data_IF_854210574198
#
_entry.id   IF_854210574198
#
_cell.length_a   1.000
_cell.length_b   1.000
_cell.length_c   1.000
_cell.angle_alpha   90.00
_cell.angle_beta   90.00
_cell.angle_gamma   90.00
#
_symmetry.space_group_name_H-M   'P 1'
#
loop_
_entity.id
_entity.type
_entity.pdbx_description
1 polymer ?
#
# COMPACT_ATOMS: atom_id res chain seq x y z
N UNK A 1 -10.19 28.95 -14.50
CA UNK A 1 -9.81 27.75 -14.09
C UNK A 1 -9.72 27.10 -15.47
N UNK A 2 -8.07 26.71 -15.57
CA UNK A 2 -7.65 26.38 -16.73
C UNK A 2 -8.09 25.05 -17.14
N UNK A 3 -8.98 25.11 -18.13
CA UNK A 3 -9.45 23.87 -18.95
C UNK A 3 -8.14 22.79 -19.16
N UNK A 4 -7.14 22.59 -19.22
CA UNK A 4 -6.04 21.42 -19.30
C UNK A 4 -5.77 20.33 -17.90
N UNK A 5 -6.52 21.21 -16.63
CA UNK A 5 -5.73 20.30 -15.38
C UNK A 5 -6.61 19.00 -15.31
N UNK A 6 -6.05 17.62 -15.01
CA UNK A 6 -6.49 16.39 -15.28
C UNK A 6 -7.64 16.30 -13.68
N UNK A 7 -8.76 15.55 -13.57
CA UNK A 7 -9.37 16.02 -12.36
C UNK A 7 -8.87 15.22 -11.59
N UNK A 8 -9.42 15.73 -9.61
CA UNK A 8 -8.49 14.91 -9.02
C UNK A 8 -9.15 13.45 -8.83
N UNK A 9 -8.16 12.60 -8.77
CA UNK A 9 -8.76 11.03 -8.39
C UNK A 9 -7.91 10.24 -7.25
N UNK A 10 -8.36 10.45 -5.77
CA UNK A 10 -7.11 9.54 -4.77
C UNK A 10 -8.01 8.15 -4.71
N UNK A 11 -6.98 7.09 -4.41
CA UNK A 11 -7.45 5.84 -4.36
C UNK A 11 -6.82 5.56 -3.07
N UNK A 12 -7.34 4.77 -2.18
CA UNK A 12 -6.79 4.14 -0.93
C UNK A 12 -6.89 2.95 -1.14
N UNK A 13 -5.94 1.71 -0.88
CA UNK A 13 -6.31 0.60 -1.08
C UNK A 13 -5.85 -0.21 0.21
N UNK A 14 -6.75 -0.99 0.98
CA UNK A 14 -5.93 -1.06 2.04
C UNK A 14 -6.28 -2.62 2.15
N UNK A 15 -5.39 -3.40 3.11
CA UNK A 15 -5.96 -4.63 3.17
C UNK A 15 -5.00 -5.72 3.82
N UNK A 16 -5.15 -6.68 4.18
CA UNK A 16 -4.55 -7.97 4.64
C UNK A 16 -3.22 -8.29 3.52
N UNK A 17 -2.11 -9.02 4.22
CA UNK A 17 -0.84 -9.32 3.69
C UNK A 17 -1.13 -10.20 2.46
N UNK A 18 -0.81 -10.31 1.36
CA UNK A 18 -0.65 -10.98 0.37
C UNK A 18 -2.13 -11.04 -0.59
N UNK A 19 -3.20 -10.65 0.30
CA UNK A 19 -4.51 -10.20 -0.52
C UNK A 19 -4.64 -9.62 -1.88
N UNK A 20 -4.12 -9.42 -2.62
CA UNK A 20 -3.75 -9.07 -3.86
C UNK A 20 -4.18 -7.46 -4.11
N UNK A 21 -3.75 -6.88 -3.07
CA UNK A 21 -3.88 -5.21 -3.42
C UNK A 21 -2.80 -4.39 -3.98
N UNK A 22 -1.45 -5.04 -3.88
CA UNK A 22 -0.57 -4.24 -4.67
C UNK A 22 -0.56 -4.51 -6.03
N UNK A 23 -1.06 -5.71 -7.09
CA UNK A 23 -1.63 -5.96 -8.05
C UNK A 23 -2.93 -5.14 -8.52
N UNK A 24 -4.58 -5.13 -7.81
CA UNK A 24 -4.97 -4.06 -8.11
C UNK A 24 -4.58 -2.74 -8.08
N UNK A 25 -3.80 -2.04 -7.14
CA UNK A 25 -3.06 -0.96 -7.31
C UNK A 25 -2.59 -0.55 -8.32
N UNK A 26 -2.01 -1.51 -8.85
CA UNK A 26 -0.98 -0.82 -10.03
C UNK A 26 -1.78 -1.28 -11.32
N UNK A 27 -2.65 -2.28 -11.01
CA UNK A 27 -3.33 -2.52 -12.92
C UNK A 27 -4.47 -1.01 -12.81
N UNK A 28 -5.58 -0.48 -11.60
CA UNK A 28 -6.05 0.37 -11.40
C UNK A 28 -4.89 2.02 -11.80
N UNK A 29 -3.70 1.71 -11.40
CA UNK A 29 -3.10 3.11 -11.64
C UNK A 29 -2.87 2.80 -12.84
N UNK A 30 -2.62 2.09 -13.66
CA UNK A 30 -2.45 1.53 -14.81
C UNK A 30 -3.47 2.24 -15.63
N UNK A 31 -4.40 1.57 -15.65
CA UNK A 31 -5.88 2.04 -16.19
C UNK A 31 -6.57 3.45 -16.16
N UNK A 32 -5.99 4.40 -15.00
CA UNK A 32 -6.91 5.56 -15.05
C UNK A 32 -5.40 6.31 -14.81
N UNK A 33 -3.88 6.20 -14.97
CA UNK A 33 -2.87 6.96 -15.49
C UNK A 33 -3.11 7.54 -14.21
N UNK A 34 -2.96 7.05 -13.23
CA UNK A 34 -2.84 7.16 -11.65
C UNK A 34 -0.88 6.94 -11.39
N UNK A 35 -0.22 7.99 -10.30
CA UNK A 35 0.42 7.67 -9.65
C UNK A 35 0.40 6.31 -8.78
N UNK A 36 0.98 5.00 -9.00
CA UNK A 36 0.89 4.62 -7.78
C UNK A 36 1.93 3.90 -6.49
N UNK A 37 1.50 4.41 -5.33
CA UNK A 37 2.32 4.88 -3.97
C UNK A 37 1.86 3.42 -3.61
N UNK A 38 2.83 2.70 -2.63
CA UNK A 38 2.87 1.65 -2.54
C UNK A 38 4.06 1.80 -1.13
N UNK A 39 3.09 2.35 -0.32
CA UNK A 39 3.76 2.46 1.39
C UNK A 39 4.47 1.38 2.14
N UNK A 40 3.79 -0.05 1.69
CA UNK A 40 5.00 -1.00 2.07
C UNK A 40 5.99 -1.12 1.61
N UNK A 41 6.57 -0.50 0.06
CA UNK A 41 8.02 -0.38 -0.17
C UNK A 41 8.81 0.86 0.73
N UNK A 42 8.32 1.67 1.67
CA UNK A 42 8.66 2.77 2.04
C UNK A 42 9.09 1.94 3.26
N UNK A 43 8.44 1.14 3.88
CA UNK A 43 8.91 0.41 5.05
C UNK A 43 9.80 -0.48 5.00
N UNK A 44 10.12 -1.09 4.01
CA UNK A 44 10.67 -2.08 3.97
C UNK A 44 12.24 -1.65 3.43
N UNK A 45 12.02 -0.26 2.69
CA UNK A 45 13.14 0.21 2.37
C UNK A 45 13.56 0.62 3.61
N UNK A 46 12.99 1.68 4.47
CA UNK A 46 13.80 1.46 6.14
C UNK A 46 14.41 0.24 6.86
N UNK A 47 13.97 -0.83 6.51
CA UNK A 47 14.04 -1.65 7.26
C UNK A 47 15.69 -2.38 6.45
N UNK A 48 15.47 -2.14 5.13
CA UNK A 48 16.28 -3.03 4.31
C UNK A 48 18.02 -1.49 4.91
N UNK A 49 17.60 0.00 4.98
CA UNK A 49 18.54 0.55 5.61
C UNK A 49 19.00 0.64 7.17
N UNK A 50 18.03 0.18 7.90
CA UNK A 50 18.70 -0.28 8.86
C UNK A 50 19.07 -1.54 9.49
N UNK A 51 19.05 -2.67 8.55
CA UNK A 51 19.71 -3.63 8.38
C UNK A 51 21.14 -4.07 7.61
N UNK A 52 21.14 -2.73 7.11
CA UNK A 52 22.60 -2.60 6.31
C UNK A 52 23.25 -2.05 6.69
N UNK A 53 22.70 -0.93 8.10
CA UNK A 53 23.60 -0.01 8.48
C UNK A 53 23.83 0.10 9.48
N UNK A 54 22.81 -0.63 10.36
CA UNK A 54 22.77 -1.10 11.98
C UNK A 54 22.71 0.44 12.71
N UNK A 55 22.06 1.60 12.15
CA UNK A 55 22.75 2.69 13.07
C UNK A 55 22.44 2.95 14.45
N UNK A 56 23.07 3.58 15.03
CA UNK A 56 23.26 3.81 16.04
C UNK A 56 22.16 4.42 17.01
N UNK A 57 21.49 5.49 16.32
CA UNK A 57 20.68 5.72 16.47
C UNK A 57 19.54 6.11 15.26
N UNK A 58 18.30 5.68 15.33
CA UNK A 58 17.58 5.05 14.14
C UNK A 58 16.73 5.96 14.11
N UNK A 59 16.26 7.19 14.20
CA UNK A 59 15.64 7.83 13.79
C UNK A 59 16.04 8.99 13.41
N UNK A 60 17.38 9.88 13.89
CA UNK A 60 17.89 10.98 13.03
C UNK A 60 18.29 10.04 11.70
N UNK A 61 19.16 8.97 11.61
CA UNK A 61 19.35 8.39 10.69
C UNK A 61 18.03 8.14 9.21
N UNK A 62 17.09 7.61 9.74
CA UNK A 62 15.90 7.38 9.22
C UNK A 62 15.25 8.95 8.10
N UNK A 63 15.18 9.76 9.04
CA UNK A 63 15.01 11.61 8.94
C UNK A 63 16.08 11.46 7.76
N UNK A 64 17.15 11.30 7.98
CA UNK A 64 18.35 11.62 7.18
C UNK A 64 18.07 11.11 5.24
N UNK A 65 17.94 10.22 5.74
CA UNK A 65 17.90 9.18 3.86
C UNK A 65 16.01 9.81 3.84
N UNK A 66 15.62 10.12 4.55
CA UNK A 66 14.18 9.73 3.74
C UNK A 66 13.85 11.42 3.25
N UNK A 67 14.63 12.52 3.83
CA UNK A 67 14.69 13.48 3.48
C UNK A 67 14.80 14.09 1.67
N UNK A 68 15.58 13.60 1.17
CA UNK A 68 15.82 13.53 -0.10
C UNK A 68 15.62 12.55 -0.90
N UNK A 69 14.75 11.38 -0.39
CA UNK A 69 14.30 9.89 -1.02
C UNK A 69 13.69 10.25 -2.19
N UNK A 70 13.97 10.00 -3.40
CA UNK A 70 13.66 9.90 -4.79
C UNK A 70 12.22 8.60 -4.94
N UNK A 71 11.29 8.50 -4.93
CA UNK A 71 10.14 7.30 -4.73
C UNK A 71 10.53 6.27 -5.75
N UNK A 72 10.82 6.33 -7.02
CA UNK A 72 11.48 5.88 -8.47
C UNK A 72 12.47 4.73 -8.18
N UNK A 73 13.63 5.73 -6.94
CA UNK A 73 14.63 4.46 -6.57
C UNK A 73 14.19 3.49 -5.86
N UNK A 74 13.50 3.43 -5.05
CA UNK A 74 13.18 2.32 -4.18
C UNK A 74 11.99 1.60 -5.02
N UNK A 75 11.46 1.73 -5.95
CA UNK A 75 10.67 0.89 -6.95
C UNK A 75 11.64 0.08 -7.56
N UNK A 76 12.97 0.37 -7.67
CA UNK A 76 13.74 -0.33 -8.89
C UNK A 76 14.13 -1.67 -7.85
N UNK A 77 14.34 -1.54 -6.30
CA UNK A 77 15.12 -2.74 -5.20
C UNK A 77 14.21 -3.66 -5.48
N UNK A 78 14.74 -4.49 -5.03
CA UNK A 78 14.21 -5.92 -4.42
C UNK A 78 14.55 -5.94 -2.84
N UNK A 79 13.16 -5.58 -2.21
CA UNK A 79 12.55 -5.52 -0.82
C UNK A 79 11.95 -6.25 -0.49
N UNK A 80 11.79 -7.59 -1.15
CA UNK A 80 10.68 -8.51 -0.66
C UNK A 80 11.20 -9.59 -0.07
N UNK A 81 12.52 -9.92 0.35
CA UNK A 81 13.30 -10.55 1.43
C UNK A 81 12.53 -11.30 2.35
N UNK A 82 12.22 -12.59 3.43
CA UNK A 82 11.70 -12.46 4.46
C UNK A 82 12.51 -12.00 5.95
N UNK A 83 13.70 -11.83 5.48
CA UNK A 83 14.71 -11.08 6.58
C UNK A 83 13.78 -9.81 7.06
N UNK A 84 13.80 -9.11 5.09
CA UNK A 84 12.98 -7.28 5.59
C UNK A 84 11.65 -7.52 5.62
N UNK A 85 10.83 -8.73 5.54
CA UNK A 85 9.36 -8.48 5.92
C UNK A 85 9.09 -8.92 7.49
N UNK A 86 9.90 -9.79 8.08
CA UNK A 86 9.95 -10.12 9.27
C UNK A 86 10.43 -8.55 10.05
N UNK A 87 11.63 -7.75 9.91
CA UNK A 87 11.68 -6.60 10.33
C UNK A 87 10.60 -5.57 9.99
N UNK A 88 9.84 -5.25 9.23
CA UNK A 88 8.98 -4.39 8.61
C UNK A 88 7.93 -4.52 9.84
N UNK A 89 7.34 -5.77 10.03
CA UNK A 89 6.63 -6.26 11.33
C UNK A 89 6.81 -4.90 12.80
N UNK A 90 8.28 -5.65 12.74
CA UNK A 90 8.54 -4.80 14.35
C UNK A 90 8.83 -3.07 14.02
N UNK A 91 9.27 -2.71 12.92
CA UNK A 91 9.57 -1.40 12.64
C UNK A 91 8.01 -0.50 12.27
N UNK A 92 7.46 -1.18 12.16
CA UNK A 92 5.42 -0.56 11.58
C UNK A 92 4.92 -0.20 13.37
N UNK A 93 5.57 -0.61 14.03
CA UNK A 93 4.60 -0.79 15.52
C UNK A 93 5.40 0.74 15.77
N UNK A 94 6.89 1.26 15.71
CA UNK A 94 7.20 2.24 16.13
C UNK A 94 6.39 3.63 15.73
N UNK A 95 5.95 4.49 16.42
CA UNK A 95 4.87 5.84 16.16
C UNK A 95 5.98 6.90 15.26
N UNK A 96 7.46 6.96 16.11
CA UNK A 96 8.47 7.96 15.53
C UNK A 96 8.95 7.36 13.71
N UNK A 97 9.49 6.34 13.55
CA UNK A 97 9.40 5.95 11.72
C UNK A 97 8.20 5.88 11.69
N UNK A 98 6.77 5.59 12.01
CA UNK A 98 5.44 5.45 10.82
C UNK A 98 5.15 7.41 10.80
N UNK A 99 5.90 8.46 11.37
CA UNK A 99 5.82 9.90 11.61
C UNK A 99 6.49 10.59 10.31
N UNK A 100 8.18 9.65 10.37
CA UNK A 100 8.89 10.07 9.18
C UNK A 100 8.02 9.59 7.98
N UNK A 101 7.99 8.31 7.65
CA UNK A 101 7.36 7.62 6.36
C UNK A 101 5.73 8.61 5.72
N UNK A 102 5.27 9.05 6.80
CA UNK A 102 3.73 9.81 7.04
C UNK A 102 4.13 11.25 6.01
N UNK A 103 5.29 11.72 7.08
CA UNK A 103 5.96 12.96 6.40
C UNK A 103 5.89 12.73 4.85
N UNK A 104 6.74 12.03 4.30
CA UNK A 104 7.30 11.55 2.99
C UNK A 104 6.34 11.10 2.34
N UNK A 105 5.25 10.00 2.84
CA UNK A 105 3.51 9.72 2.20
C UNK A 105 2.98 11.37 1.68
N UNK A 106 2.72 12.23 2.60
CA UNK A 106 2.19 13.46 2.56
C UNK A 106 3.02 14.45 1.74
N UNK A 107 3.80 14.25 1.35
CA UNK A 107 4.68 15.15 0.30
C UNK A 107 4.04 14.07 -1.25
N UNK A 108 4.36 13.00 -1.20
CA UNK A 108 4.48 12.54 -2.56
C UNK A 108 2.82 12.97 -3.15
N UNK A 109 1.97 12.68 -1.96
CA UNK A 109 0.47 12.67 -2.60
C UNK A 109 0.11 14.29 -2.68
N UNK A 110 0.40 15.12 -2.17
CA UNK A 110 0.68 16.86 -2.89
C UNK A 110 1.19 16.98 -3.78
N UNK A 111 2.01 16.12 -4.63
CA UNK A 111 2.62 16.58 -5.98
C UNK A 111 1.71 15.60 -6.97
N UNK A 112 0.96 14.97 -6.28
CA UNK A 112 0.41 14.22 -7.31
C UNK A 112 -1.68 14.14 -6.70
N UNK A 113 -2.25 15.16 -7.86
CA UNK A 113 -3.47 14.97 -7.46
C UNK A 113 -4.18 13.73 -7.98
N UNK A 114 -3.85 12.81 -8.88
CA UNK A 114 -4.01 11.33 -9.45
C UNK A 114 -3.39 10.70 -9.49
N UNK A 115 -4.02 9.92 -8.38
CA UNK A 115 -3.07 8.99 -7.08
C UNK A 115 -3.30 7.84 -6.32
N UNK A 116 -3.43 6.39 -7.17
CA UNK A 116 -3.64 5.11 -5.49
C UNK A 116 -2.76 5.11 -4.94
N UNK A 117 -3.23 4.78 -3.57
CA UNK A 117 -1.90 4.54 -2.52
C UNK A 117 -2.34 3.03 -1.93
N UNK A 118 -1.50 2.46 -1.78
CA UNK A 118 -1.57 1.46 -1.35
C UNK A 118 -1.10 1.08 0.09
N UNK A 119 -1.50 0.60 0.82
CA UNK A 119 -1.25 0.04 2.17
C UNK A 119 -1.54 -1.01 3.40
N UNK A 120 -1.99 0.02 4.48
CA UNK A 120 -2.48 -0.98 5.30
C UNK A 120 -3.58 -0.13 6.44
N UNK A 121 -3.37 1.46 5.78
CA UNK A 121 -3.90 2.26 6.75
C UNK A 121 -3.93 3.72 6.26
N UNK A 122 -4.35 3.08 4.38
CA UNK A 122 -4.62 4.66 3.20
C UNK A 122 -5.62 5.43 3.75
N UNK A 123 -6.28 4.53 3.75
CA UNK A 123 -7.47 5.25 4.35
C UNK A 123 -8.24 5.64 5.40
N UNK A 124 -7.49 5.30 6.27
CA UNK A 124 -7.81 5.41 8.14
C UNK A 124 -6.98 6.30 8.87
N UNK A 125 -6.03 6.28 8.17
CA UNK A 125 -4.37 7.58 8.18
C UNK A 125 -4.36 8.59 7.63
N UNK A 126 -3.94 8.46 5.88
CA UNK A 126 -2.85 9.13 5.61
C UNK A 126 -3.56 9.75 4.53
N UNK A 127 -4.76 9.43 3.76
CA UNK A 127 -5.64 9.94 3.04
C UNK A 127 -7.26 10.14 3.88
N UNK A 128 -7.79 10.20 5.30
CA UNK A 128 -8.85 10.19 5.83
C UNK A 128 -8.78 11.70 5.70
N UNK A 129 -8.22 12.93 5.63
CA UNK A 129 -8.56 14.18 6.02
C UNK A 129 -8.40 14.99 4.92
N UNK A 130 -7.45 15.92 5.36
CA UNK A 130 -6.53 16.47 4.18
C UNK A 130 -5.15 15.98 3.44
N UNK A 131 -5.17 15.77 1.89
CA UNK A 131 -6.39 15.56 0.83
C UNK A 131 -6.89 14.36 1.50
N UNK A 132 -8.52 13.95 1.18
CA UNK A 132 -9.13 12.64 1.57
C UNK A 132 -9.51 11.50 0.37
N UNK A 133 -9.16 10.17 0.39
CA UNK A 133 -9.59 9.65 -0.73
C UNK A 133 -11.38 9.80 -1.19
N UNK A 134 -11.10 9.98 -3.09
CA UNK A 134 -12.59 10.11 -3.57
C UNK A 134 -12.83 8.51 -3.22
N UNK A 135 -12.52 7.47 -3.34
CA UNK A 135 -12.88 6.15 -3.31
C UNK A 135 -11.99 5.27 -2.39
N UNK A 136 -12.13 4.52 -1.32
CA UNK A 136 -11.58 3.54 -0.54
C UNK A 136 -12.37 1.83 -0.73
N UNK A 137 -10.76 0.80 -0.91
CA UNK A 137 -11.57 -0.07 -1.50
C UNK A 137 -10.26 -1.03 0.04
N UNK A 138 -10.67 -2.02 0.43
CA UNK A 138 -10.57 -2.96 1.43
C UNK A 138 -10.32 -4.45 0.94
N UNK A 139 -9.10 -5.44 0.87
CA UNK A 139 -8.78 -6.14 0.65
C UNK A 139 -8.99 -7.03 1.56
N UNK A 140 -9.56 -8.13 1.12
CA UNK A 140 -9.66 -9.60 2.03
C UNK A 140 -9.49 -10.58 0.92
N UNK A 141 -8.61 -11.87 1.37
CA UNK A 141 -8.36 -12.84 0.52
C UNK A 141 -8.56 -14.20 1.96
N UNK A 142 -8.97 -15.31 1.45
CA UNK A 142 -8.58 -16.65 2.18
C UNK A 142 -7.36 -16.55 2.72
N UNK A 143 -7.09 -17.00 3.77
CA UNK A 143 -5.17 -17.12 4.21
C UNK A 143 -4.77 -18.29 4.18
N UNK A 144 -5.39 -19.35 3.81
CA UNK A 144 -4.39 -20.78 2.73
C UNK A 144 -4.20 -19.91 1.47
N UNK A 145 -4.61 -19.50 0.47
CA UNK A 145 -4.68 -18.37 -0.68
C UNK A 145 -3.73 -17.20 -0.85
N UNK A 146 -3.91 -16.57 0.36
CA UNK A 146 -2.62 -15.60 0.64
C UNK A 146 -1.73 -16.20 1.10
N UNK A 147 -1.23 -17.64 1.20
CA UNK A 147 0.00 -18.04 1.76
C UNK A 147 0.54 -18.66 0.52
N UNK A 148 -0.55 -19.16 0.03
CA UNK A 148 -0.23 -19.94 -1.36
C UNK A 148 0.67 -18.76 -2.07
N UNK A 149 -0.13 -17.56 -2.59
CA UNK A 149 0.22 -16.64 -2.78
C UNK A 149 1.54 -16.27 -2.83
N UNK A 150 2.03 -16.04 -1.70
CA UNK A 150 2.99 -15.68 -0.75
C UNK A 150 4.32 -16.78 -1.12
N UNK A 151 4.08 -17.70 -0.85
CA UNK A 151 4.90 -18.97 -0.71
C UNK A 151 5.74 -19.24 -2.42
N UNK A 152 4.43 -19.15 -3.32
CA UNK A 152 4.88 -18.73 -4.61
C UNK A 152 5.70 -17.92 -5.15
N UNK A 153 5.60 -16.92 -4.78
CA UNK A 153 6.56 -15.81 -4.56
C UNK A 153 8.02 -15.61 -4.04
N UNK A 154 8.41 -16.47 -2.52
CA UNK A 154 9.39 -16.25 -2.02
C UNK A 154 10.14 -17.80 -2.69
N UNK A 155 9.13 -18.64 -3.32
CA UNK A 155 10.05 -19.93 -3.81
C UNK A 155 10.63 -19.25 -5.42
N UNK A 156 10.12 -18.35 -6.14
CA UNK A 156 10.84 -17.78 -7.45
C UNK A 156 11.93 -16.95 -7.06
N UNK A 157 12.31 -16.62 -5.72
CA UNK A 157 13.02 -15.81 -5.32
C UNK A 157 14.52 -16.58 -4.62
N UNK A 158 14.42 -18.17 -4.56
CA UNK A 158 15.30 -19.51 -4.38
C UNK A 158 15.41 -19.05 -3.03
N UNK A 159 14.35 -18.53 -2.25
CA UNK A 159 14.01 -18.98 -0.38
C UNK A 159 13.66 -20.45 -0.03
N UNK A 160 14.46 -20.82 0.88
CA UNK A 160 13.59 -21.99 1.35
C UNK A 160 13.26 -21.72 2.26
N UNK A 161 11.91 -21.97 1.84
CA UNK A 161 10.62 -22.09 3.13
C UNK A 161 9.65 -22.56 2.26
N UNK A 162 8.09 -23.34 3.84
CA UNK A 162 7.58 -24.38 3.58
C UNK A 162 6.13 -22.95 3.68
N UNK A 163 5.17 -23.71 3.17
CA UNK A 163 4.01 -23.14 3.26
C UNK A 163 3.33 -22.88 4.49
N UNK A 164 3.71 -23.93 5.34
CA UNK A 164 3.62 -23.60 6.78
C UNK A 164 4.11 -22.35 7.35
N UNK A 165 5.11 -22.19 7.46
CA UNK A 165 5.86 -21.03 7.83
C UNK A 165 5.86 -19.46 7.00
N UNK A 166 5.18 -19.64 5.76
CA UNK A 166 4.45 -18.68 5.87
C UNK A 166 3.51 -18.61 5.99
N UNK A 167 2.22 -19.30 5.62
CA UNK A 167 0.69 -19.06 7.16
C UNK A 167 1.01 -18.74 7.91
N UNK A 168 2.28 -19.07 9.09
CA UNK A 168 2.31 -18.39 10.34
C UNK A 168 2.74 -17.08 10.37
N UNK A 169 3.52 -16.68 9.35
CA UNK A 169 4.08 -15.73 9.10
C UNK A 169 2.67 -14.29 9.07
N UNK A 170 2.50 -14.89 7.98
CA UNK A 170 1.32 -13.93 7.41
C UNK A 170 0.32 -13.82 8.42
N UNK A 171 -0.29 -14.41 9.32
CA UNK A 171 -1.20 -15.12 10.34
C UNK A 171 -0.83 -13.92 11.73
N UNK A 172 0.24 -13.93 12.14
CA UNK A 172 1.63 -12.98 13.08
C UNK A 172 1.00 -11.65 12.56
N UNK A 173 1.73 -11.50 11.18
CA UNK A 173 1.85 -10.12 10.67
C UNK A 173 0.43 -9.27 10.67
N UNK A 174 -0.62 -10.41 10.16
CA UNK A 174 -1.91 -9.53 10.20
C UNK A 174 -2.50 -8.90 11.98
N UNK A 175 -2.39 -9.90 12.83
CA UNK A 175 -2.21 -9.67 14.41
C UNK A 175 -1.66 -8.57 14.35
N UNK A 176 -0.40 -8.15 14.00
CA UNK A 176 0.37 -7.20 14.26
C UNK A 176 -0.45 -5.88 13.73
N UNK A 177 -0.65 -6.08 12.39
CA UNK A 177 -1.25 -5.00 11.69
C UNK A 177 -2.25 -4.50 12.24
N UNK A 178 -3.47 -5.53 12.99
CA UNK A 178 -4.35 -4.87 13.60
C UNK A 178 -4.55 -4.40 14.76
N UNK A 179 -4.01 -5.36 15.61
CA UNK A 179 -3.65 -5.28 17.50
C UNK A 179 -2.31 -3.87 17.63
N UNK A 180 -2.12 -3.42 16.57
CA UNK A 180 -0.92 -2.11 16.55
C UNK A 180 -1.75 -1.00 17.67
N UNK A 181 -1.07 -0.19 18.39
CA UNK A 181 -1.65 0.66 18.79
C UNK A 181 -1.76 2.34 18.13
N UNK A 182 -1.00 2.38 17.14
CA UNK A 182 -0.71 3.36 16.36
C UNK A 182 -1.35 2.64 14.46
N UNK A 183 -2.17 3.43 13.87
CA UNK A 183 -2.85 3.19 12.50
C UNK A 183 -3.00 1.59 12.61
N UNK A 184 -3.71 1.15 13.26
CA UNK A 184 -4.21 -0.05 12.77
C UNK A 184 -4.63 -0.52 11.46
N UNK A 185 -5.14 -1.56 11.04
CA UNK A 185 -5.45 -2.06 9.87
C UNK A 185 -6.84 -2.06 10.11
N UNK A 186 -8.02 -1.25 10.10
CA UNK A 186 -8.78 -1.46 10.12
C UNK A 186 -9.58 -0.99 8.16
N UNK A 187 -10.59 -1.42 8.80
CA UNK A 187 -11.89 -1.30 7.39
C UNK A 187 -13.08 -0.04 8.03
N UNK A 188 -12.35 1.06 6.75
CA UNK A 188 -12.75 2.46 6.97
C UNK A 188 -14.31 1.77 6.80
N UNK A 189 -15.17 2.81 6.97
CA UNK A 189 -16.77 2.52 6.76
C UNK A 189 -17.31 2.87 5.46
N UNK A 190 -16.46 3.81 4.60
CA UNK A 190 -17.39 3.83 3.32
C UNK A 190 -16.43 3.04 2.23
N UNK A 191 -15.24 2.19 2.64
CA UNK A 191 -13.86 0.98 2.07
C UNK A 191 -15.02 0.15 1.44
N UNK A 192 -14.81 -0.14 -0.26
CA UNK A 192 -15.53 -0.99 -0.77
C UNK A 192 -14.94 -2.98 -0.46
N UNK A 193 -14.95 -3.38 -0.35
CA UNK A 193 -14.77 -4.77 0.32
C UNK A 193 -14.42 -5.82 -0.94
N UNK A 194 -13.33 -6.23 -1.68
CA UNK A 194 -12.56 -6.61 -2.61
C UNK A 194 -12.08 -8.03 -1.84
N UNK A 195 -12.58 -9.02 -2.41
CA UNK A 195 -12.64 -10.50 -2.13
C UNK A 195 -11.58 -10.99 -3.04
N UNK A 196 -9.96 -11.01 -3.11
CA UNK A 196 -9.57 -11.80 -4.62
C UNK A 196 -9.17 -13.17 -4.51
N UNK A 197 -9.85 -13.83 -3.33
CA UNK A 197 -9.45 -15.46 -3.33
C UNK A 197 -10.97 -15.95 -4.50
N UNK A 198 -12.20 -14.94 -4.52
CA UNK A 198 -13.19 -15.25 -5.84
C UNK A 198 -13.04 -14.33 -7.02
N UNK A 199 -11.74 -13.94 -7.48
CA UNK A 199 -12.10 -12.88 -8.31
C UNK A 199 -10.44 -13.01 -9.26
N UNK A 200 -10.68 -13.42 -10.39
CA UNK A 200 -9.37 -13.29 -11.32
C UNK A 200 -8.88 -11.79 -11.48
N UNK A 201 -7.87 -11.22 -12.10
CA UNK A 201 -7.87 -9.88 -11.94
C UNK A 201 -8.40 -9.12 -13.42
N UNK A 202 -8.69 -9.27 -13.89
CA UNK A 202 -9.65 -9.09 -15.16
C UNK A 202 -11.34 -8.58 -14.17
N UNK A 203 -11.84 -9.08 -13.96
CA UNK A 203 -13.19 -9.32 -12.84
C UNK A 203 -12.74 -8.37 -11.46
N UNK A 204 -11.64 -8.22 -11.08
CA UNK A 204 -10.99 -7.18 -9.98
C UNK A 204 -11.12 -6.11 -10.17
N UNK A 205 -10.70 -6.10 -11.27
CA UNK A 205 -10.29 -4.54 -11.50
C UNK A 205 -11.47 -4.25 -12.65
N UNK A 206 -12.23 -5.00 -12.96
CA UNK A 206 -13.76 -4.70 -13.45
C UNK A 206 -14.58 -4.12 -12.66
N UNK A 207 -15.02 -4.95 -11.50
CA UNK A 207 -15.21 -4.61 -10.31
C UNK A 207 -15.01 -3.08 -9.70
N UNK A 208 -13.81 -2.91 -9.35
CA UNK A 208 -13.27 -1.56 -9.17
C UNK A 208 -13.70 -0.40 -9.83
N UNK A 209 -12.88 -0.71 -11.35
CA UNK A 209 -13.72 0.30 -11.96
C UNK A 209 -14.74 0.69 -11.95
N UNK A 210 -16.00 0.03 -11.95
CA UNK A 210 -17.49 0.34 -12.50
C UNK A 210 -17.66 1.13 -10.44
N UNK A 211 -16.99 0.90 -9.28
CA UNK A 211 -16.94 2.13 -8.33
C UNK A 211 -16.58 3.10 -8.68
N UNK A 212 -14.94 3.09 -9.06
CA UNK A 212 -14.43 4.22 -9.65
C UNK A 212 -15.06 5.08 -10.26
N UNK A 213 -16.09 4.51 -11.36
CA UNK A 213 -16.48 5.60 -12.72
C UNK A 213 -17.73 5.65 -12.05
N UNK A 214 -18.60 5.00 -11.48
CA UNK A 214 -19.43 5.39 -10.46
C UNK A 214 -19.26 6.85 -9.28
N UNK A 215 -18.24 6.75 -8.98
CA UNK A 215 -17.62 7.80 -7.80
C UNK A 215 -17.52 8.82 -8.51
N UNK A 216 -17.14 8.80 -9.79
CA UNK A 216 -16.33 10.28 -10.76
C UNK A 216 -17.45 10.72 -11.66
N UNK A 217 -18.32 10.25 -11.88
CA UNK A 217 -19.85 10.73 -11.95
C UNK A 217 -20.71 11.38 -10.87
N UNK A 218 -20.43 11.21 -9.94
CA UNK A 218 -21.23 11.86 -9.07
C UNK A 218 -20.31 13.09 -8.88
N UNK A 219 -18.97 13.28 -8.61
CA UNK A 219 -18.18 14.22 -8.48
C UNK A 219 -18.17 15.31 -9.56
N UNK A 220 -17.80 14.50 -10.91
CA UNK A 220 -17.44 15.55 -11.68
C UNK A 220 -18.39 15.71 -13.54
N UNK A 221 -19.38 14.58 -13.28
CA UNK A 221 -20.37 14.47 -14.30
C UNK A 221 -19.49 13.94 -15.00
N UNK A 222 -20.01 14.37 -16.33
CA UNK A 222 -18.90 13.70 -18.06
C UNK A 222 -17.86 14.54 -18.14
N UNK A 223 -17.35 15.53 -17.22
CA UNK A 223 -16.47 16.53 -17.39
C UNK A 223 -15.06 15.67 -16.58
N UNK A 224 -15.44 14.16 -16.08
CA UNK A 224 -13.63 14.03 -15.72
C UNK A 224 -12.94 13.67 -16.57
N UNK A 225 -11.79 14.48 -16.72
CA UNK A 225 -10.28 13.96 -17.37
C UNK A 225 -9.08 12.91 -16.21
N UNK A 226 -9.13 12.12 -17.78
CA UNK A 226 -7.50 11.42 -17.02
C UNK A 226 -6.26 12.67 -17.94
N UNK A 227 -4.95 12.04 -17.15
CA UNK A 227 -3.65 12.66 -17.72
C UNK A 227 -3.59 12.21 -19.58
#
# INVERSE_FOLDING_TARGET
MSLNNPSPLRVACDGESSSGKSTAAKLISKKYKLFCMNSGLLFRYASRLIIKHKPKKIIPFLRKKFKNLNYKYITRLNLHSQEISNHVAFLAKQKRVRQIIRIFQKKIIRQHHQICCEGRDQASAILNKNPRYDIAFFFKCNPSTAAYRRWKDLKTSNEQITLDEVKESLKKRNELDVKRRFSPLIQSKDSIIIRTDKLNKKAMVTKMSKEIEKKLLLKYGRNFRTK
#
